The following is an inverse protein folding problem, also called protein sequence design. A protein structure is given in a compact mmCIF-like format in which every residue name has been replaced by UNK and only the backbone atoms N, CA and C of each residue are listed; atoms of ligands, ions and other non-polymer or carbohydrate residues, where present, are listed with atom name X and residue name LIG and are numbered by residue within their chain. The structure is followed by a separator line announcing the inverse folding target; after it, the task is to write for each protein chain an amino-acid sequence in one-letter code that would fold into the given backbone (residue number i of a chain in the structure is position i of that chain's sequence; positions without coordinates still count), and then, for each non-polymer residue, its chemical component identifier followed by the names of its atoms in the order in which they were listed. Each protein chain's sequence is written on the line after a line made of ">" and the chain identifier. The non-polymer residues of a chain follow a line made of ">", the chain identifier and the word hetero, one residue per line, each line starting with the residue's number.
data_IF_650233827928
#
_entry.id   IF_650233827928
#
_cell.length_a   1.000
_cell.length_b   1.000
_cell.length_c   1.000
_cell.angle_alpha   90.00
_cell.angle_beta   90.00
_cell.angle_gamma   90.00
#
_symmetry.space_group_name_H-M   'P 1'
#
loop_
_entity.id
_entity.type
_entity.pdbx_description
1 polymer ?
#
# COMPACT_ATOMS: atom_id res chain seq x y z
N UNK A 1 -12.96 -11.52 24.99
CA UNK A 1 -11.93 -12.45 24.80
C UNK A 1 -11.68 -11.92 26.19
N UNK A 2 -12.24 -12.68 27.49
CA UNK A 2 -11.66 -12.47 28.72
C UNK A 2 -10.16 -12.95 28.44
N UNK A 3 -8.74 -12.34 28.98
CA UNK A 3 -7.76 -12.70 28.61
C UNK A 3 -7.09 -13.68 29.86
N UNK A 4 -8.08 -14.55 30.75
CA UNK A 4 -7.66 -15.31 31.88
C UNK A 4 -6.69 -13.96 32.76
N UNK A 5 -6.87 -13.38 32.67
CA UNK A 5 -5.88 -11.93 34.03
C UNK A 5 -7.09 -11.57 34.52
N UNK A 6 -7.61 -11.69 35.90
CA UNK A 6 -8.09 -10.88 36.99
C UNK A 6 -7.35 -9.67 37.34
N UNK A 7 -7.50 -8.03 37.02
CA UNK A 7 -6.89 -6.83 36.85
C UNK A 7 -6.53 -7.04 37.77
N UNK A 8 -7.29 -7.68 38.70
CA UNK A 8 -7.59 -6.30 40.34
C UNK A 8 -6.48 -7.76 41.37
N UNK A 9 -6.14 -9.33 40.70
CA UNK A 9 -4.90 -10.02 41.31
C UNK A 9 -3.72 -9.11 41.28
N UNK A 10 -2.82 -9.77 42.17
CA UNK A 10 -1.64 -9.18 42.36
C UNK A 10 -1.16 -9.28 41.04
N UNK A 11 -0.90 -10.45 40.37
CA UNK A 11 -0.66 -10.78 39.58
C UNK A 11 -1.20 -9.72 38.46
N UNK A 12 -2.30 -9.83 38.07
CA UNK A 12 -2.51 -8.88 36.86
C UNK A 12 -1.96 -7.34 36.85
N UNK A 13 -1.91 -6.47 38.27
CA UNK A 13 -1.30 -5.35 38.87
C UNK A 13 0.18 -5.39 38.50
N UNK A 14 0.62 -6.99 38.69
CA UNK A 14 2.42 -6.94 38.49
C UNK A 14 2.38 -6.82 36.94
N UNK A 15 1.46 -7.54 36.29
CA UNK A 15 1.69 -7.37 34.73
C UNK A 15 1.79 -6.31 33.56
N UNK A 16 0.43 -5.69 34.79
CA UNK A 16 -0.24 -4.45 33.49
C UNK A 16 1.19 -2.92 33.80
N UNK A 17 1.54 -3.47 35.22
CA UNK A 17 2.99 -2.52 35.51
C UNK A 17 3.81 -2.24 34.29
N UNK A 18 4.26 -4.06 34.71
CA UNK A 18 5.62 -3.97 33.72
C UNK A 18 5.79 -4.19 32.67
N UNK A 19 4.33 -4.71 32.00
CA UNK A 19 3.96 -3.86 30.57
C UNK A 19 4.12 -2.53 30.36
N UNK A 20 3.65 -1.58 31.18
CA UNK A 20 3.91 -0.33 31.04
C UNK A 20 5.11 0.41 31.08
N UNK A 21 5.78 0.00 32.01
CA UNK A 21 7.21 0.16 32.21
C UNK A 21 7.96 -0.33 30.94
N UNK A 22 7.81 -1.49 30.02
CA UNK A 22 8.19 -2.02 28.54
C UNK A 22 7.62 -1.55 27.14
N UNK A 23 6.68 -0.75 27.75
CA UNK A 23 5.75 -0.20 26.35
C UNK A 23 6.89 0.78 25.90
N UNK A 24 7.11 0.42 24.25
CA UNK A 24 8.09 1.26 23.74
C UNK A 24 9.77 1.27 23.68
N UNK A 25 10.05 0.33 24.82
CA UNK A 25 11.30 0.00 24.75
C UNK A 25 12.02 -0.85 23.38
N UNK A 26 12.87 -0.06 22.96
CA UNK A 26 13.47 -1.20 21.36
C UNK A 26 13.65 -2.72 22.50
N UNK A 27 13.21 -3.51 21.56
CA UNK A 27 13.49 -5.08 21.93
C UNK A 27 14.74 -5.50 21.10
N UNK A 28 14.86 -4.70 20.18
CA UNK A 28 16.17 -5.67 19.03
C UNK A 28 16.32 -4.15 18.04
N UNK A 29 17.88 -3.82 17.18
CA UNK A 29 17.52 -3.45 16.21
C UNK A 29 17.19 -4.79 14.91
N UNK A 30 16.78 -3.88 14.02
CA UNK A 30 16.17 -4.29 13.46
C UNK A 30 16.68 -3.79 11.65
N UNK A 31 16.52 -4.92 10.51
CA UNK A 31 16.81 -4.29 9.32
C UNK A 31 15.49 -3.40 8.64
N UNK A 32 15.70 -1.85 8.47
CA UNK A 32 14.30 -1.67 7.59
C UNK A 32 14.30 -2.32 6.39
N UNK A 33 13.61 -2.85 5.75
CA UNK A 33 13.60 -3.62 4.55
C UNK A 33 13.30 -3.16 3.51
N UNK A 34 13.35 -1.87 3.53
CA UNK A 34 12.76 -0.33 2.83
C UNK A 34 13.73 0.31 1.86
N UNK A 35 14.80 0.21 1.80
CA UNK A 35 15.68 1.45 1.32
C UNK A 35 17.44 1.34 1.34
N UNK A 36 17.88 1.65 -0.03
CA UNK A 36 19.31 2.26 -0.11
C UNK A 36 19.70 3.81 0.45
N UNK A 37 20.78 4.07 0.92
CA UNK A 37 21.56 5.14 1.55
C UNK A 37 22.28 5.41 0.69
N UNK A 38 22.30 7.05 0.18
CA UNK A 38 22.99 7.49 -0.90
C UNK A 38 23.66 8.55 -0.01
N UNK A 39 25.01 9.12 0.07
CA UNK A 39 25.40 9.91 0.30
C UNK A 39 26.96 10.21 -1.01
N UNK A 40 27.21 11.71 -1.08
CA UNK A 40 28.44 12.33 -1.55
C UNK A 40 29.54 12.01 -1.05
N UNK A 41 30.21 11.18 0.46
CA UNK A 41 30.95 10.43 0.44
C UNK A 41 30.86 9.89 1.33
N UNK A 42 32.22 9.27 1.94
CA UNK A 42 31.83 7.92 2.74
C UNK A 42 30.96 7.46 3.96
N UNK A 43 29.76 6.40 3.68
CA UNK A 43 29.00 6.61 5.00
C UNK A 43 29.65 6.75 6.64
N UNK A 44 31.05 5.80 6.38
CA UNK A 44 30.90 5.83 7.83
C UNK A 44 32.14 7.13 8.57
N UNK A 45 31.82 8.24 7.71
CA UNK A 45 32.48 9.37 8.59
C UNK A 45 31.37 10.28 8.90
N UNK A 46 30.16 9.85 8.83
CA UNK A 46 28.83 10.29 9.38
C UNK A 46 27.87 9.62 10.13
N UNK A 47 27.99 7.96 10.05
CA UNK A 47 27.32 6.97 10.92
C UNK A 47 27.88 6.17 11.14
N UNK A 48 27.98 5.09 12.38
CA UNK A 48 28.87 3.71 12.03
C UNK A 48 27.93 2.98 11.47
N UNK A 49 28.57 2.18 10.85
CA UNK A 49 28.38 1.48 9.74
C UNK A 49 28.73 -0.17 10.50
N UNK A 50 27.49 -1.10 10.42
CA UNK A 50 27.75 -2.79 10.40
C UNK A 50 27.23 -3.51 9.63
N UNK A 51 27.67 -4.48 9.38
CA UNK A 51 27.47 -5.95 8.91
C UNK A 51 26.03 -6.25 9.03
N UNK A 52 25.27 -5.99 7.92
CA UNK A 52 23.86 -7.00 8.03
C UNK A 52 23.64 -8.10 7.93
N UNK A 53 22.92 -9.45 8.27
CA UNK A 53 22.60 -10.48 8.61
C UNK A 53 22.83 -11.24 7.08
N UNK A 54 22.44 -10.15 6.19
CA UNK A 54 22.74 -10.85 4.75
C UNK A 54 24.17 -10.65 4.40
N UNK A 55 24.82 -12.07 3.80
CA UNK A 55 26.22 -11.32 3.16
C UNK A 55 26.47 -10.23 2.21
N UNK A 56 27.37 -9.69 2.28
CA UNK A 56 27.80 -8.57 1.39
C UNK A 56 26.93 -7.25 1.18
N UNK A 57 26.14 -6.97 2.97
CA UNK A 57 25.15 -6.14 2.89
C UNK A 57 25.93 -5.57 4.76
N UNK A 58 25.83 -3.91 3.96
CA UNK A 58 26.21 -3.30 5.41
C UNK A 58 24.65 -2.31 5.65
N UNK A 59 24.35 -2.22 7.12
CA UNK A 59 23.60 -1.04 7.59
C UNK A 59 24.20 0.26 8.45
N UNK A 60 23.19 1.15 8.31
CA UNK A 60 23.83 2.13 9.22
C UNK A 60 22.49 2.04 10.46
N UNK A 61 23.23 3.06 11.66
CA UNK A 61 22.20 2.95 12.58
C UNK A 61 21.17 3.84 12.64
N UNK A 62 21.29 4.87 12.01
CA UNK A 62 19.67 6.03 11.66
C UNK A 62 18.64 5.11 11.32
N UNK A 63 17.69 5.65 11.76
CA UNK A 63 16.26 5.16 10.64
C UNK A 63 15.88 6.06 10.08
N UNK A 64 14.92 6.21 9.97
CA UNK A 64 14.37 7.09 8.45
C UNK A 64 13.70 8.79 8.79
N UNK A 65 13.34 8.90 10.03
CA UNK A 65 13.07 10.18 10.45
C UNK A 65 15.02 11.29 10.32
N UNK A 66 15.56 10.21 11.21
CA UNK A 66 17.07 10.62 11.19
C UNK A 66 17.78 10.94 9.75
N UNK A 67 17.55 10.11 8.52
CA UNK A 67 18.07 10.49 6.95
C UNK A 67 17.22 11.72 6.71
N UNK A 68 15.80 12.02 7.03
CA UNK A 68 15.12 13.02 6.74
C UNK A 68 15.87 14.52 6.91
N UNK A 69 15.84 14.06 8.64
CA UNK A 69 16.75 15.16 9.04
C UNK A 69 18.10 15.56 8.63
N UNK A 70 19.03 14.89 8.13
CA UNK A 70 20.06 14.64 7.17
C UNK A 70 20.46 15.01 5.93
N UNK A 71 19.06 15.19 5.67
CA UNK A 71 18.99 15.45 3.96
C UNK A 71 19.07 14.18 3.00
N UNK A 72 19.21 12.78 3.42
CA UNK A 72 20.49 12.14 3.06
C UNK A 72 19.59 11.55 1.81
N UNK A 73 20.24 11.39 1.04
CA UNK A 73 19.32 10.73 -0.65
C UNK A 73 18.75 9.09 0.11
N UNK A 74 17.46 9.15 0.11
CA UNK A 74 17.07 7.71 0.09
C UNK A 74 16.28 7.15 -1.00
N UNK A 75 17.20 6.32 -1.23
CA UNK A 75 15.79 5.18 -2.72
C UNK A 75 15.16 3.83 -1.70
N UNK A 76 13.86 4.29 -1.90
CA UNK A 76 12.98 2.62 -1.08
C UNK A 76 13.23 1.51 -2.47
N UNK A 77 13.69 0.63 -1.82
CA UNK A 77 13.12 -0.29 -2.77
C UNK A 77 12.30 -1.48 -2.59
N UNK A 78 10.66 -1.28 -3.25
CA UNK A 78 9.81 -2.01 -2.87
C UNK A 78 9.56 -3.29 -3.52
N UNK A 79 9.82 -4.57 -2.44
CA UNK A 79 9.79 -5.87 -3.57
C UNK A 79 7.93 -5.90 -3.97
N UNK A 80 7.25 -5.12 -4.82
CA UNK A 80 5.69 -5.24 -5.78
C UNK A 80 5.43 -6.51 -6.31
N UNK A 81 5.34 -7.19 -5.84
CA UNK A 81 5.20 -8.51 -5.70
C UNK A 81 4.21 -9.09 -7.67
N UNK A 82 3.15 -7.57 -7.46
CA UNK A 82 2.48 -7.71 -8.56
C UNK A 82 3.22 -6.94 -9.79
N UNK A 83 4.49 -6.52 -9.79
CA UNK A 83 5.22 -6.36 -11.22
C UNK A 83 6.02 -7.67 -11.79
N UNK A 84 6.54 -7.94 -10.59
CA UNK A 84 6.91 -9.73 -11.35
C UNK A 84 6.23 -10.51 -11.69
N UNK A 85 4.39 -10.13 -11.19
CA UNK A 85 3.63 -11.37 -11.90
C UNK A 85 3.35 -10.62 -13.31
N UNK A 86 3.32 -9.58 -13.33
CA UNK A 86 3.23 -8.47 -14.69
C UNK A 86 4.49 -9.16 -15.44
N UNK A 87 5.45 -9.41 -15.70
CA UNK A 87 6.64 -9.50 -16.31
C UNK A 87 6.59 -11.26 -16.47
N UNK A 88 6.44 -12.04 -15.54
CA UNK A 88 6.30 -12.90 -15.93
C UNK A 88 4.95 -13.37 -16.90
N UNK A 89 3.97 -12.87 -17.02
CA UNK A 89 2.43 -12.72 -17.91
C UNK A 89 3.28 -12.67 -19.19
N UNK A 90 3.68 -11.29 -19.14
CA UNK A 90 4.61 -10.86 -20.24
C UNK A 90 5.56 -12.13 -21.41
N UNK A 91 6.49 -12.78 -20.13
CA UNK A 91 6.98 -13.69 -20.84
C UNK A 91 6.26 -15.37 -21.28
N UNK A 92 4.98 -15.20 -20.67
CA UNK A 92 4.35 -16.29 -21.45
C UNK A 92 3.53 -16.14 -22.39
N UNK A 93 3.07 -14.66 -22.67
CA UNK A 93 2.68 -14.70 -23.79
C UNK A 93 3.79 -14.46 -25.16
N UNK A 94 5.09 -13.55 -24.93
CA UNK A 94 5.84 -14.35 -26.03
C UNK A 94 6.25 -15.57 -26.09
N UNK A 95 6.17 -16.24 -25.12
CA UNK A 95 6.28 -18.00 -25.24
C UNK A 95 5.54 -18.44 -26.23
N UNK A 96 4.03 -18.11 -25.43
CA UNK A 96 3.06 -18.83 -26.23
C UNK A 96 2.37 -18.21 -27.31
N UNK A 97 2.35 -16.75 -27.96
CA UNK A 97 1.60 -16.54 -28.82
C UNK A 97 2.68 -15.31 -29.92
N UNK A 98 4.32 -15.27 -29.26
CA UNK A 98 5.50 -14.60 -30.29
C UNK A 98 5.10 -13.59 -30.44
N UNK A 99 4.34 -12.94 -29.52
CA UNK A 99 4.51 -11.07 -29.06
C UNK A 99 5.20 -10.71 -27.77
N UNK A 100 5.88 -9.84 -28.19
CA UNK A 100 6.55 -8.83 -27.30
C UNK A 100 5.34 -7.83 -26.63
N UNK A 101 5.32 -8.04 -25.26
CA UNK A 101 4.26 -7.08 -24.69
C UNK A 101 5.24 -6.19 -23.63
N UNK A 102 5.09 -4.83 -23.14
CA UNK A 102 5.46 -4.19 -22.39
C UNK A 102 4.70 -3.13 -21.81
N UNK A 103 4.97 -2.84 -20.59
CA UNK A 103 3.98 -1.74 -19.67
C UNK A 103 3.47 -0.67 -20.45
N UNK A 104 4.49 -0.32 -21.43
CA UNK A 104 4.13 1.43 -22.21
C UNK A 104 3.75 0.88 -23.36
N UNK A 105 3.61 -0.11 -23.81
CA UNK A 105 2.78 -1.23 -25.69
C UNK A 105 1.53 -1.10 -24.59
N UNK A 106 1.32 -1.57 -23.07
CA UNK A 106 -0.11 -1.80 -22.92
C UNK A 106 -0.70 -0.05 -22.49
N UNK A 107 -0.54 0.55 -22.29
CA UNK A 107 -0.93 2.03 -21.37
C UNK A 107 -0.97 3.00 -23.14
N UNK A 108 -0.30 2.61 -24.21
CA UNK A 108 -0.76 3.24 -25.54
C UNK A 108 -1.94 2.85 -25.81
N UNK A 109 -2.37 1.57 -25.37
CA UNK A 109 -4.08 1.33 -26.20
C UNK A 109 -4.84 1.90 -25.50
N UNK A 110 -5.85 2.03 -26.10
CA UNK A 110 -6.94 2.60 -25.95
C UNK A 110 -7.55 1.47 -24.70
N UNK A 111 -8.41 1.82 -23.75
CA UNK A 111 -9.00 1.06 -22.67
C UNK A 111 -10.16 -0.05 -23.08
N UNK A 112 -10.06 -1.28 -22.50
CA UNK A 112 -10.45 -2.30 -23.11
C UNK A 112 -12.03 -2.71 -21.99
N UNK A 113 -13.14 -2.15 -22.82
CA UNK A 113 -14.21 -2.37 -22.32
C UNK A 113 -14.64 -3.56 -21.71
N UNK A 114 -13.73 -5.11 -21.93
CA UNK A 114 -14.17 -6.48 -21.51
C UNK A 114 -13.53 -6.51 -19.91
N UNK A 115 -12.44 -5.21 -20.01
CA UNK A 115 -11.68 -5.29 -18.52
C UNK A 115 -12.57 -4.42 -17.42
N UNK A 116 -13.33 -3.65 -17.63
CA UNK A 116 -14.46 -2.75 -17.28
C UNK A 116 -15.63 -3.48 -17.04
N UNK A 117 -16.05 -4.49 -17.72
CA UNK A 117 -17.17 -5.24 -17.73
C UNK A 117 -16.89 -6.14 -16.65
N UNK A 118 -15.56 -6.43 -16.37
CA UNK A 118 -15.18 -7.69 -15.24
C UNK A 118 -15.14 -7.29 -14.06
N UNK A 119 -14.84 -5.41 -14.00
CA UNK A 119 -14.62 -5.00 -13.10
C UNK A 119 -15.87 -4.65 -12.41
N UNK A 120 -16.99 -4.45 -12.90
CA UNK A 120 -18.20 -3.91 -12.58
C UNK A 120 -19.03 -5.28 -12.28
N UNK A 121 -18.50 -6.51 -12.62
CA UNK A 121 -19.08 -7.88 -12.25
C UNK A 121 -18.19 -8.02 -10.56
N UNK A 122 -17.22 -7.36 -10.07
CA UNK A 122 -16.50 -7.58 -8.98
C UNK A 122 -15.54 -8.62 -9.35
N UNK A 123 -15.18 -9.06 -10.39
CA UNK A 123 -14.36 -10.65 -10.38
C UNK A 123 -12.41 -9.85 -10.68
N UNK A 124 -12.61 -9.52 -9.53
CA UNK A 124 -11.11 -8.71 -9.35
C UNK A 124 -10.11 -10.09 -8.41
N UNK A 125 -10.40 -10.94 -8.28
CA UNK A 125 -9.50 -11.64 -7.69
C UNK A 125 -8.23 -11.54 -8.24
N UNK A 126 -6.95 -11.13 -7.25
CA UNK A 126 -5.72 -11.58 -7.98
C UNK A 126 -5.95 -9.84 -8.85
N UNK A 127 -6.42 -9.32 -8.98
CA UNK A 127 -6.52 -7.63 -9.47
C UNK A 127 -5.87 -6.57 -7.91
N UNK A 128 -5.03 -6.36 -8.74
CA UNK A 128 -3.86 -5.17 -8.07
C UNK A 128 -4.81 -4.19 -7.03
N UNK A 129 -4.92 -3.55 -5.83
CA UNK A 129 -5.87 -2.71 -5.19
C UNK A 129 -6.79 -2.89 -5.10
N UNK A 130 -7.53 -3.80 -6.05
CA UNK A 130 -9.18 -3.79 -6.16
C UNK A 130 -9.34 -5.36 -5.83
N UNK A 131 -8.89 -6.21 -4.75
CA UNK A 131 -9.24 -7.61 -4.79
C UNK A 131 -10.31 -7.92 -3.46
N UNK A 132 -10.03 -6.60 -2.56
CA UNK A 132 -10.58 -6.80 -1.03
C UNK A 132 -12.16 -7.28 -1.11
N UNK A 133 -12.86 -7.64 0.11
CA UNK A 133 -13.99 -7.19 0.03
C UNK A 133 -15.09 -5.92 0.49
N UNK A 134 -14.22 -4.87 0.61
CA UNK A 134 -14.71 -3.83 0.68
C UNK A 134 -14.54 -2.90 -1.01
N UNK A 135 -13.68 -3.01 -1.56
CA UNK A 135 -13.24 -2.99 -3.15
C UNK A 135 -14.12 -3.49 -3.75
N UNK A 136 -13.92 -4.54 -3.71
CA UNK A 136 -15.49 -6.14 -4.45
C UNK A 136 -16.88 -5.35 -4.36
N UNK A 137 -17.32 -5.43 -3.18
CA UNK A 137 -18.75 -4.87 -2.89
C UNK A 137 -18.95 -3.46 -3.14
N UNK A 138 -17.80 -2.87 -4.05
CA UNK A 138 -17.84 -1.34 -4.37
C UNK A 138 -18.11 -0.86 -5.50
N UNK A 139 -17.25 -2.15 -6.06
CA UNK A 139 -16.89 -2.34 -7.96
C UNK A 139 -18.37 -1.91 -8.42
N UNK A 140 -19.31 -3.31 -7.97
CA UNK A 140 -20.72 -3.23 -9.35
C UNK A 140 -21.46 -2.09 -8.93
N UNK A 141 -21.60 -1.42 -7.42
CA UNK A 141 -22.16 0.17 -7.06
C UNK A 141 -21.75 1.28 -8.14
N UNK A 142 -20.24 1.37 -8.27
CA UNK A 142 -19.72 2.56 -8.61
C UNK A 142 -19.77 1.95 -9.73
N UNK A 143 -20.11 1.03 -10.68
CA UNK A 143 -19.52 0.48 -12.11
C UNK A 143 -18.85 1.10 -12.98
N UNK A 144 -17.50 0.98 -12.84
CA UNK A 144 -16.23 1.39 -13.71
C UNK A 144 -16.27 1.66 -15.10
N UNK A 145 -16.42 2.89 -16.13
CA UNK A 145 -16.56 2.90 -17.21
C UNK A 145 -15.00 3.19 -17.69
N UNK A 146 -14.35 4.16 -16.67
CA UNK A 146 -13.30 4.53 -17.22
C UNK A 146 -11.93 4.41 -16.20
N UNK A 147 -10.50 4.77 -16.88
CA UNK A 147 -9.73 4.58 -15.85
C UNK A 147 -9.80 5.64 -14.54
N UNK A 148 -10.84 7.05 -14.74
CA UNK A 148 -10.54 7.85 -13.35
C UNK A 148 -11.61 7.78 -12.68
N UNK A 149 -12.55 6.38 -13.21
CA UNK A 149 -13.60 5.64 -11.87
C UNK A 149 -12.84 4.91 -11.25
N UNK A 150 -11.50 4.27 -11.45
CA UNK A 150 -10.38 3.25 -10.68
C UNK A 150 -9.92 4.29 -9.81
N UNK A 151 -9.51 5.75 -10.34
CA UNK A 151 -8.69 6.47 -9.38
C UNK A 151 -9.68 6.85 -8.01
N UNK A 152 -11.02 6.52 -8.79
CA UNK A 152 -12.27 7.68 -7.37
C UNK A 152 -12.39 6.19 -6.43
N UNK A 153 -12.28 5.16 -7.05
CA UNK A 153 -12.98 3.42 -6.42
C UNK A 153 -11.21 3.45 -5.19
N UNK A 154 -10.60 3.65 -5.95
CA UNK A 154 -8.94 3.43 -4.47
C UNK A 154 -9.02 4.59 -3.76
N UNK A 155 -9.28 5.61 -4.07
CA UNK A 155 -9.90 6.95 -3.18
C UNK A 155 -10.90 6.93 -2.17
N UNK A 156 -12.08 6.16 -2.42
CA UNK A 156 -12.75 6.33 -1.49
C UNK A 156 -13.73 4.87 -0.90
N UNK A 157 -12.85 4.12 -0.97
CA UNK A 157 -12.55 3.01 -0.18
C UNK A 157 -11.57 2.84 0.38
N UNK A 158 -11.55 3.90 1.47
CA UNK A 158 -10.55 4.13 2.66
C UNK A 158 -11.02 4.50 4.22
N UNK A 159 -10.44 4.19 5.10
CA UNK A 159 -11.30 4.60 6.67
C UNK A 159 -11.86 6.32 6.70
N UNK A 160 -10.85 6.83 6.17
CA UNK A 160 -11.72 8.66 6.09
C UNK A 160 -12.94 8.98 5.35
N UNK A 161 -12.62 8.67 4.29
CA UNK A 161 -14.39 8.78 3.56
C UNK A 161 -15.20 8.07 3.44
N UNK A 162 -15.10 7.01 4.13
CA UNK A 162 -16.11 6.22 5.17
C UNK A 162 -16.79 6.44 6.22
N UNK A 163 -15.76 6.82 7.32
CA UNK A 163 -16.19 7.64 8.13
C UNK A 163 -17.01 9.01 7.79
N UNK A 164 -16.42 9.92 7.06
CA UNK A 164 -17.09 11.04 6.59
C UNK A 164 -18.62 11.04 5.73
N UNK A 165 -19.14 9.76 5.76
CA UNK A 165 -19.84 9.54 5.21
C UNK A 165 -20.26 9.85 3.39
N UNK A 166 -18.95 9.83 2.97
CA UNK A 166 -18.89 10.60 1.04
C UNK A 166 -19.30 9.79 0.32
N UNK A 167 -18.80 8.21 0.56
CA UNK A 167 -19.60 7.02 -0.04
C UNK A 167 -20.65 7.75 -1.11
N UNK A 168 -21.74 7.68 -0.10
CA UNK A 168 -23.13 7.29 -0.45
C UNK A 168 -23.52 8.70 -0.94
N UNK A 169 -23.03 9.78 -1.19
CA UNK A 169 -23.69 10.75 -1.99
C UNK A 169 -23.01 10.88 -2.99
N UNK A 170 -22.02 10.22 -3.10
CA UNK A 170 -20.69 10.36 -4.59
C UNK A 170 -21.72 9.38 -5.09
N UNK A 171 -22.13 8.27 -4.63
CA UNK A 171 -22.56 7.23 -5.46
C UNK A 171 -24.04 7.57 -5.93
N UNK A 172 -24.83 8.12 -4.91
CA UNK A 172 -26.23 8.71 -5.65
C UNK A 172 -25.92 9.84 -6.51
N UNK A 173 -24.94 10.94 -6.48
CA UNK A 173 -24.98 11.71 -7.50
C UNK A 173 -24.66 11.05 -8.78
N UNK A 174 -23.70 10.47 -9.07
CA UNK A 174 -23.13 9.24 -10.17
C UNK A 174 -24.49 8.70 -10.84
N UNK A 175 -25.59 8.09 -9.99
CA UNK A 175 -26.16 7.72 -10.29
C UNK A 175 -27.71 8.14 -10.62
N UNK A 176 -27.32 9.93 -10.56
CA UNK A 176 -27.88 10.37 -11.15
C UNK A 176 -29.43 10.78 -10.38
N UNK A 177 -29.50 10.14 -9.01
CA UNK A 177 -30.54 9.86 -7.75
C UNK A 177 -30.57 11.51 -7.09
N UNK A 178 -29.39 12.54 -6.95
CA UNK A 178 -29.41 13.28 -6.59
C UNK A 178 -28.35 14.24 -7.31
N UNK A 179 -28.64 15.56 -7.43
CA UNK A 179 -27.99 16.50 -8.21
C UNK A 179 -26.81 16.87 -7.93
N UNK A 180 -25.61 17.25 -8.57
CA UNK A 180 -24.27 17.54 -8.42
C UNK A 180 -23.84 18.54 -8.29
N UNK A 181 -23.36 18.82 -6.88
CA UNK A 181 -23.29 20.87 -6.83
C UNK A 181 -21.72 20.40 -6.38
N UNK A 182 -21.01 21.78 -6.43
CA UNK A 182 -19.82 21.66 -6.08
C UNK A 182 -19.76 22.78 -5.31
N UNK A 183 -18.79 22.84 -3.91
CA UNK A 183 -19.08 23.22 -2.54
C UNK A 183 -18.13 24.60 -3.00
N UNK A 184 -17.68 24.81 -3.80
CA UNK A 184 -16.53 26.24 -4.13
C UNK A 184 -16.40 26.10 -5.49
N UNK A 185 -15.80 27.50 -5.72
CA UNK A 185 -15.46 27.75 -7.63
C UNK A 185 -14.27 27.39 -7.46
N UNK A 186 -13.47 27.18 -8.56
CA UNK A 186 -12.39 26.24 -8.84
C UNK A 186 -11.53 26.94 -8.36
#
# INVERSE_FOLDING_TARGET
>A
IELGLQPESLKGQQFIQLVNEIIGFPRHLSQHVGGFVISSGPLYELVPVEHAVMEDRTIIQWDKDDLESLELLKVDVLALGMLNAIRKCFQLIEKHHQRSLSIAEITRRQDDPHVYRMLQKADTVGVFQIESRAQMSMLPRLKPACYYDLVIQIAIVRPGPIQGDMVHPFLKRRNGEEPVSYPSEA
#
